data_IF_143026289047
#
_entry.id   IF_143026289047
#
_cell.length_a   1.000
_cell.length_b   1.000
_cell.length_c   1.000
_cell.angle_alpha   90.00
_cell.angle_beta   90.00
_cell.angle_gamma   90.00
#
_symmetry.space_group_name_H-M   'P 1'
#
loop_
_entity.id
_entity.type
_entity.pdbx_description
1 polymer ?
#
# COMPACT_ATOMS: atom_id res chain seq x y z
N UNK A 1 7.44 14.86 6.90
CA UNK A 1 8.41 13.67 7.69
C UNK A 1 8.72 12.84 6.34
N UNK A 2 9.98 12.00 7.12
CA UNK A 2 10.18 10.43 5.76
C UNK A 2 9.98 9.13 6.35
N UNK A 3 9.83 8.94 5.95
CA UNK A 3 8.19 7.46 6.00
C UNK A 3 9.22 6.29 5.42
N UNK A 4 9.52 4.79 5.85
CA UNK A 4 10.30 3.83 5.27
C UNK A 4 8.64 3.28 5.45
N UNK A 5 8.55 2.80 3.88
CA UNK A 5 7.20 2.29 3.50
C UNK A 5 7.87 1.00 2.01
N UNK A 6 6.68 0.45 1.90
CA UNK A 6 6.60 -0.54 0.76
C UNK A 6 6.35 -0.26 -0.55
N UNK A 7 6.92 0.30 -1.65
CA UNK A 7 6.66 0.18 -2.72
C UNK A 7 6.43 -0.69 -3.49
N UNK A 8 5.35 -1.19 -4.32
CA UNK A 8 5.07 -2.01 -4.82
C UNK A 8 5.50 -1.85 -6.49
N UNK A 9 6.34 -3.05 -6.97
CA UNK A 9 6.67 -2.61 -8.51
C UNK A 9 6.30 -4.73 -8.62
N UNK A 10 7.08 -4.89 -9.94
CA UNK A 10 6.47 -6.31 -10.44
C UNK A 10 5.80 -6.38 -11.14
N UNK A 11 4.81 -7.81 -11.79
CA UNK A 11 4.15 -7.85 -12.83
C UNK A 11 2.74 -8.28 -12.77
N UNK A 12 1.87 -8.34 -13.02
CA UNK A 12 0.27 -9.32 -12.62
C UNK A 12 1.21 -10.45 -12.30
N UNK A 13 0.24 -11.10 -11.03
CA UNK A 13 0.37 -12.01 -10.03
C UNK A 13 1.85 -12.47 -9.21
N UNK A 14 2.83 -11.29 -10.09
CA UNK A 14 3.83 -11.49 -9.12
C UNK A 14 4.18 -10.14 -8.42
N UNK A 15 3.67 -9.77 -7.63
CA UNK A 15 4.01 -8.66 -6.20
C UNK A 15 5.70 -9.12 -6.16
N UNK A 16 6.13 -7.99 -6.14
CA UNK A 16 7.22 -7.63 -5.75
C UNK A 16 7.29 -6.03 -4.64
N UNK A 17 8.32 -5.97 -3.79
CA UNK A 17 8.09 -4.71 -2.83
C UNK A 17 9.83 -4.32 -2.70
N UNK A 18 9.69 -3.09 -2.63
CA UNK A 18 10.80 -2.67 -2.60
C UNK A 18 10.78 -1.99 -1.04
N UNK A 19 11.67 -1.71 -0.46
CA UNK A 19 11.70 -1.18 1.14
C UNK A 19 12.31 -0.08 0.77
N UNK A 20 11.64 1.46 0.87
CA UNK A 20 12.59 2.25 0.24
C UNK A 20 12.16 3.83 1.61
N UNK A 21 13.17 4.46 1.93
CA UNK A 21 12.96 5.90 2.59
C UNK A 21 12.20 7.30 1.45
N UNK A 22 11.07 7.32 1.87
CA UNK A 22 10.51 8.44 0.91
C UNK A 22 10.04 9.35 2.11
N UNK A 23 9.68 10.37 1.17
CA UNK A 23 8.79 11.63 1.99
C UNK A 23 7.21 11.11 1.73
N UNK A 24 6.45 11.69 3.22
CA UNK A 24 5.13 11.24 3.06
C UNK A 24 4.29 11.59 1.53
N UNK A 25 4.75 13.00 1.43
CA UNK A 25 3.93 13.67 0.12
C UNK A 25 4.16 12.95 -1.17
N UNK A 26 5.19 12.18 -1.06
CA UNK A 26 5.57 11.36 -2.36
C UNK A 26 4.08 10.27 -2.78
N UNK A 27 3.92 9.99 -3.74
CA UNK A 27 3.43 8.79 -4.59
C UNK A 27 3.98 7.41 -4.23
N UNK A 28 2.70 6.94 -4.07
CA UNK A 28 2.95 5.37 -3.85
C UNK A 28 4.74 4.95 -3.94
N UNK A 29 4.78 4.65 -5.46
CA UNK A 29 5.47 3.89 -5.97
C UNK A 29 6.57 5.42 -6.83
N UNK A 30 6.46 5.84 -6.81
CA UNK A 30 7.10 7.10 -7.02
C UNK A 30 8.36 6.84 -6.54
N UNK A 31 8.95 9.34 -6.54
CA UNK A 31 10.77 9.33 -6.13
C UNK A 31 11.06 8.94 -4.94
N UNK A 32 12.11 8.19 -4.36
CA UNK A 32 12.16 8.11 -3.19
C UNK A 32 14.24 8.60 -2.93
N UNK A 33 14.34 8.61 -1.64
CA UNK A 33 15.66 9.54 -1.27
C UNK A 33 16.32 8.22 -1.52
N UNK A 34 16.14 6.98 -0.55
CA UNK A 34 17.32 5.61 -1.47
C UNK A 34 16.20 4.54 -0.77
N UNK A 35 16.61 3.56 -1.54
CA UNK A 35 16.21 1.76 -1.96
C UNK A 35 17.05 1.16 -0.09
N UNK A 36 16.11 0.63 0.64
CA UNK A 36 17.19 -0.02 2.34
C UNK A 36 16.73 -1.68 1.93
N UNK A 37 16.21 -1.95 0.70
CA UNK A 37 15.93 -3.34 0.61
C UNK A 37 14.73 -3.49 -0.40
N UNK A 38 14.58 -4.72 0.17
CA UNK A 38 13.38 -5.44 -0.58
C UNK A 38 12.60 -6.77 -0.17
N UNK A 39 11.44 -7.01 -0.93
CA UNK A 39 10.64 -8.20 0.16
C UNK A 39 9.94 -8.74 -1.18
N UNK A 40 9.80 -10.28 -1.68
CA UNK A 40 9.57 -10.83 -2.36
C UNK A 40 8.41 -12.12 -1.84
N UNK A 41 7.24 -11.98 -1.53
CA UNK A 41 6.83 -12.75 -0.70
C UNK A 41 5.91 -14.03 -1.70
N UNK A 42 6.99 -14.15 -3.03
CA UNK A 42 6.49 -15.37 -4.06
C UNK A 42 7.91 -15.87 -4.56
N UNK A 43 9.16 -15.60 -3.56
CA UNK A 43 10.06 -16.06 -3.82
C UNK A 43 9.51 -17.74 -3.83
N UNK A 44 10.68 -18.08 -4.85
CA UNK A 44 10.76 -19.54 -5.22
C UNK A 44 12.14 -20.37 -5.84
N UNK A 45 12.58 -21.66 -5.32
CA UNK A 45 13.55 -22.44 -6.15
C UNK A 45 15.10 -21.54 -5.73
N UNK A 46 15.08 -20.94 -4.50
CA UNK A 46 16.38 -20.34 -3.94
C UNK A 46 16.40 -18.57 -3.76
N UNK A 47 15.10 -18.52 -4.66
CA UNK A 47 15.29 -16.90 -4.55
C UNK A 47 15.52 -16.21 -3.42
N UNK A 48 16.07 -14.75 -3.25
CA UNK A 48 16.27 -14.80 -1.22
C UNK A 48 14.61 -14.22 -1.53
N UNK A 49 13.60 -14.42 -0.36
CA UNK A 49 12.49 -13.72 -0.11
C UNK A 49 12.67 -12.02 0.75
N UNK A 50 13.69 -11.78 1.06
CA UNK A 50 14.05 -10.50 2.10
C UNK A 50 15.58 -10.73 2.47
N UNK A 51 15.71 -8.51 2.00
CA UNK A 51 16.72 -8.79 1.84
C UNK A 51 16.69 -7.30 2.40
N UNK A 52 17.78 -7.14 3.54
CA UNK A 52 17.54 -5.62 4.20
C UNK A 52 18.82 -5.02 5.18
N UNK A 53 18.56 -3.99 4.35
CA UNK A 53 19.46 -3.04 4.81
C UNK A 53 19.41 -2.46 6.61
N UNK A 54 20.30 -3.10 7.56
CA UNK A 54 19.80 -2.83 8.97
C UNK A 54 20.65 -1.76 9.27
N UNK A 55 21.88 -1.54 8.90
CA UNK A 55 22.56 -0.26 9.81
C UNK A 55 21.56 0.97 8.65
N UNK A 56 21.36 1.16 7.52
CA UNK A 56 20.98 2.47 6.90
C UNK A 56 19.47 2.55 7.15
N UNK A 57 18.51 1.50 8.12
CA UNK A 57 17.12 1.42 8.72
C UNK A 57 17.35 1.79 10.13
N UNK A 58 18.15 1.97 10.42
CA UNK A 58 18.95 2.37 11.74
C UNK A 58 19.01 3.81 11.70
N UNK A 59 19.73 4.20 11.17
CA UNK A 59 20.39 5.60 10.51
C UNK A 59 19.24 6.46 10.76
N UNK A 60 18.07 6.05 9.62
CA UNK A 60 17.14 6.77 9.26
C UNK A 60 15.78 6.92 10.45
N UNK A 61 15.97 5.87 11.15
CA UNK A 61 15.35 5.81 12.24
C UNK A 61 15.72 6.87 13.30
N UNK A 62 17.03 6.89 13.67
CA UNK A 62 17.51 8.22 14.40
C UNK A 62 17.05 9.38 13.66
N UNK A 63 17.44 10.04 12.34
CA UNK A 63 16.82 10.82 12.15
C UNK A 63 14.97 11.18 11.88
N UNK A 64 14.67 10.38 12.67
CA UNK A 64 13.09 10.45 13.24
C UNK A 64 11.90 9.77 12.14
N UNK A 65 12.66 8.71 11.20
CA UNK A 65 11.83 8.10 9.90
C UNK A 65 10.39 7.30 10.68
N UNK A 66 9.79 7.49 10.33
CA UNK A 66 8.67 6.04 11.04
C UNK A 66 8.67 4.95 10.18
N UNK A 67 8.78 3.73 10.38
CA UNK A 67 8.28 2.69 9.75
C UNK A 67 6.83 2.25 9.63
N UNK A 68 6.13 1.56 8.65
CA UNK A 68 4.90 1.19 8.66
C UNK A 68 4.97 -0.03 9.13
N UNK A 69 3.55 -0.32 9.80
CA UNK A 69 3.68 -1.40 10.19
C UNK A 69 4.23 -2.58 9.47
N UNK A 70 3.84 -2.96 8.59
CA UNK A 70 4.40 -4.38 7.42
C UNK A 70 6.22 -4.37 7.69
N UNK A 71 6.72 -2.89 7.68
CA UNK A 71 7.94 -3.13 7.96
C UNK A 71 8.43 -3.10 8.67
N UNK A 72 7.66 -2.71 9.86
CA UNK A 72 8.63 -3.21 11.30
C UNK A 72 8.24 -4.84 11.69
N UNK A 73 7.54 -5.51 11.05
CA UNK A 73 7.52 -6.75 11.17
C UNK A 73 8.20 -7.74 10.11
N UNK A 74 8.46 -7.16 8.51
CA UNK A 74 9.92 -7.41 8.49
C UNK A 74 11.39 -7.40 8.48
N UNK A 75 11.42 -6.38 9.40
CA UNK A 75 12.48 -6.05 10.46
C UNK A 75 12.55 -7.08 11.75
N UNK A 76 11.87 -7.28 12.52
CA UNK A 76 11.72 -8.30 13.49
C UNK A 76 11.88 -9.64 13.02
N UNK A 77 11.39 -9.86 11.74
CA UNK A 77 11.09 -11.86 11.05
C UNK A 77 12.53 -11.61 10.56
N UNK A 78 13.46 -10.05 10.08
CA UNK A 78 15.00 -10.49 9.57
C UNK A 78 15.74 -10.96 11.29
N UNK A 79 15.73 -10.09 11.82
CA UNK A 79 16.27 -10.26 13.35
C UNK A 79 16.43 -11.41 13.97
N UNK A 80 15.47 -11.96 13.99
CA UNK A 80 15.11 -13.11 14.45
C UNK A 80 15.48 -14.68 13.64
N UNK A 81 15.54 -14.37 12.21
CA UNK A 81 15.49 -15.41 11.27
C UNK A 81 17.14 -15.20 10.10
N UNK A 82 17.45 -14.22 10.26
CA UNK A 82 18.70 -13.62 9.28
C UNK A 82 17.93 -13.31 7.57
N UNK A 83 18.70 -12.80 6.55
CA UNK A 83 18.74 -12.99 5.41
C UNK A 83 18.39 -14.24 4.72
N UNK A 84 17.52 -14.01 4.31
CA UNK A 84 16.79 -15.43 2.97
C UNK A 84 15.71 -15.99 4.05
N UNK A 85 14.52 -15.69 4.86
CA UNK A 85 13.89 -16.48 5.33
C UNK A 85 12.71 -15.33 5.20
N UNK A 86 11.37 -15.82 4.45
CA UNK A 86 10.30 -15.16 4.64
C UNK A 86 9.53 -15.12 5.40
N UNK A 87 9.38 -14.37 6.06
CA UNK A 87 7.91 -13.96 7.15
C UNK A 87 6.85 -14.96 6.88
N UNK A 88 6.64 -15.97 7.83
CA UNK A 88 5.70 -16.80 7.64
C UNK A 88 4.57 -15.75 6.71
N UNK A 89 3.61 -16.66 5.63
CA UNK A 89 2.80 -16.07 5.28
C UNK A 89 1.32 -16.26 6.38
N UNK A 90 1.38 -15.63 7.08
CA UNK A 90 0.18 -14.84 8.12
C UNK A 90 -0.79 -14.68 6.85
N UNK A 91 -1.89 -15.57 6.80
CA UNK A 91 -2.93 -15.24 5.82
C UNK A 91 -3.70 -13.64 6.10
N UNK A 92 -3.79 -12.70 5.28
CA UNK A 92 -4.57 -11.88 5.63
C UNK A 92 -5.48 -11.86 6.99
N UNK A 93 -5.10 -10.81 7.56
CA UNK A 93 -5.92 -11.26 8.94
C UNK A 93 -7.56 -10.84 8.65
N UNK A 94 -8.15 -11.88 8.86
CA UNK A 94 -9.53 -11.88 8.62
C UNK A 94 -10.16 -11.08 9.08
N UNK A 95 -10.80 -9.99 8.45
CA UNK A 95 -11.18 -8.92 8.50
C UNK A 95 -12.14 -9.16 9.41
N UNK A 96 -12.13 -8.60 10.74
CA UNK A 96 -13.24 -7.91 12.06
C UNK A 96 -14.48 -7.64 11.27
N UNK A 97 -15.10 -8.02 10.87
CA UNK A 97 -15.74 -7.04 10.23
C UNK A 97 -17.05 -6.73 11.58
N UNK A 98 -17.64 -5.78 11.85
CA UNK A 98 -18.37 -4.98 12.83
C UNK A 98 -17.78 -4.63 13.93
N UNK A 99 -18.09 -3.50 14.32
CA UNK A 99 -19.47 -2.64 14.23
C UNK A 99 -19.44 -1.34 14.88
N UNK A 100 -19.24 -0.11 14.15
CA UNK A 100 -19.75 1.36 14.84
C UNK A 100 -20.40 2.11 13.78
N UNK A 101 -21.90 2.35 13.80
CA UNK A 101 -22.63 3.22 14.12
C UNK A 101 -21.89 4.48 14.42
N UNK A 102 -22.45 5.55 13.21
CA UNK A 102 -23.19 6.09 12.08
C UNK A 102 -23.51 7.57 12.53
N UNK A 103 -23.95 8.25 11.19
CA UNK A 103 -24.87 9.55 11.52
C UNK A 103 -25.28 10.01 10.04
N UNK A 104 -26.96 9.45 9.72
CA UNK A 104 -27.41 9.71 9.17
C UNK A 104 -27.55 11.96 8.95
N UNK A 105 -27.72 12.11 7.68
CA UNK A 105 -28.96 12.71 7.37
C UNK A 105 -28.50 13.29 5.84
N UNK A 106 -30.11 13.94 5.45
CA UNK A 106 -30.75 12.94 4.54
C UNK A 106 -31.11 13.63 2.92
N UNK A 107 -32.03 12.69 2.60
CA UNK A 107 -32.67 12.99 1.22
C UNK A 107 -33.37 14.13 0.58
N UNK A 108 -34.09 14.62 -0.66
CA UNK A 108 -34.38 14.88 -1.50
C UNK A 108 -33.87 15.07 -2.76
N UNK A 109 -34.61 15.33 -3.78
CA UNK A 109 -35.96 14.95 -4.13
C UNK A 109 -35.69 14.37 -6.02
N UNK A 110 -36.27 13.53 -5.88
CA UNK A 110 -36.30 13.14 -7.54
C UNK A 110 -37.49 13.88 -7.90
N UNK A 111 -37.70 14.61 -8.89
CA UNK A 111 -38.96 15.20 -9.71
C UNK A 111 -39.27 14.30 -10.84
N UNK A 112 -39.57 13.06 -11.22
CA UNK A 112 -39.95 12.56 -12.48
C UNK A 112 -41.21 13.46 -13.31
N UNK A 113 -41.33 13.78 -14.51
CA UNK A 113 -42.12 14.30 -15.36
C UNK A 113 -42.19 13.45 -16.76
N UNK A 114 -42.71 12.08 -17.29
CA UNK A 114 -42.75 12.27 -18.53
C UNK A 114 -43.37 13.38 -19.19
N UNK A 115 -43.29 12.90 -20.93
CA UNK A 115 -44.18 13.08 -22.26
C UNK A 115 -43.83 13.79 -22.99
N UNK A 116 -44.48 13.74 -24.24
CA UNK A 116 -44.70 13.90 -24.99
C UNK A 116 -44.07 15.09 -26.38
N UNK A 117 -43.64 14.34 -27.74
CA UNK A 117 -44.08 15.26 -28.86
C UNK A 117 -44.37 16.00 -29.58
N UNK A 118 -43.56 16.45 -30.91
CA UNK A 118 -44.02 17.20 -32.06
C UNK A 118 -43.09 18.15 -32.20
N UNK A 119 -42.76 18.03 -33.35
CA UNK A 119 -42.66 18.73 -34.77
C UNK A 119 -42.46 20.40 -34.83
N UNK A 120 -41.81 20.56 -36.02
CA UNK A 120 -41.95 21.44 -37.31
C UNK A 120 -40.78 22.85 -36.88
N UNK A 121 -40.39 23.13 -37.85
CA UNK A 121 -40.02 24.42 -38.69
C UNK A 121 -38.73 25.30 -38.12
N UNK A 122 -37.51 25.17 -39.20
CA UNK A 122 -37.56 26.46 -39.96
C UNK A 122 -36.03 27.10 -39.47
N UNK A 123 -34.97 27.01 -39.54
CA UNK A 123 -33.84 28.27 -40.44
C UNK A 123 -32.35 27.63 -40.42
N UNK A 124 -32.09 26.77 -41.29
CA UNK A 124 -30.77 28.00 -42.28
C UNK A 124 -30.62 26.47 -43.91
#
# INVERSE_FOLDING_TARGET
MVKIRLARSGAKKKPFYHIVATHKANARDGRYIERLGFFNPVAVGGEVPLRLDIERIEYWKGQGAQLSERVTNLVKSFNRHGEGVAAPRVAPPESKAKEAKGQTVPAGETGDVSAEAAQDEASS
#
